data_IF_654635958506
#
_entry.id   IF_654635958506
#
_cell.length_a   1.000
_cell.length_b   1.000
_cell.length_c   1.000
_cell.angle_alpha   90.00
_cell.angle_beta   90.00
_cell.angle_gamma   90.00
#
_symmetry.space_group_name_H-M   'P 1'
#
loop_
_entity.id
_entity.type
_entity.pdbx_description
1 polymer ?
#
# COMPACT_ATOMS: atom_id res chain seq x y z
N UNK A 1 -10.95 -39.39 -24.76
CA UNK A 1 -10.39 -39.26 -23.44
C UNK A 1 -9.80 -37.77 -23.66
N UNK A 2 -11.25 -37.20 -22.51
CA UNK A 2 -11.14 -35.37 -22.18
C UNK A 2 -9.77 -35.40 -21.25
N UNK A 3 -8.53 -35.08 -22.08
CA UNK A 3 -7.83 -33.95 -20.55
C UNK A 3 -8.37 -32.72 -20.47
N UNK A 4 -9.37 -32.41 -19.00
CA UNK A 4 -9.35 -31.05 -19.35
C UNK A 4 -8.16 -30.42 -18.03
N UNK A 5 -7.74 -30.11 -18.80
CA UNK A 5 -6.32 -29.35 -17.98
C UNK A 5 -7.30 -27.69 -17.19
N UNK A 6 -7.26 -27.84 -15.72
CA UNK A 6 -7.31 -27.31 -14.84
C UNK A 6 -6.27 -26.15 -15.27
N UNK A 7 -6.61 -25.00 -15.67
CA UNK A 7 -6.02 -23.97 -15.74
C UNK A 7 -5.96 -22.93 -13.99
N UNK A 8 -5.16 -23.43 -13.28
CA UNK A 8 -5.22 -22.80 -11.73
C UNK A 8 -4.82 -21.63 -12.10
N UNK A 9 -5.73 -20.64 -12.17
CA UNK A 9 -5.32 -19.07 -12.64
C UNK A 9 -5.07 -18.38 -10.72
N UNK A 10 -3.19 -18.84 -10.82
CA UNK A 10 -3.05 -17.85 -9.82
C UNK A 10 -3.43 -16.79 -10.08
N UNK A 11 -4.36 -16.37 -8.67
CA UNK A 11 -4.95 -14.61 -8.67
C UNK A 11 -3.24 -14.67 -8.12
N UNK A 12 -3.02 -13.22 -8.35
CA UNK A 12 -1.35 -12.58 -8.73
C UNK A 12 -1.33 -11.70 -7.29
N UNK A 13 -1.57 -12.17 -6.25
CA UNK A 13 -1.67 -11.94 -5.23
C UNK A 13 -0.39 -10.62 -4.60
N UNK A 14 -0.41 -9.48 -4.15
CA UNK A 14 0.39 -8.62 -3.95
C UNK A 14 1.46 -9.45 -2.74
N UNK A 15 2.85 -8.91 -2.64
CA UNK A 15 3.88 -9.92 -1.74
C UNK A 15 3.51 -8.94 -0.22
N UNK A 16 3.34 -9.91 0.27
CA UNK A 16 3.22 -9.66 1.75
C UNK A 16 4.65 -9.26 2.27
N UNK A 17 4.97 -8.62 3.92
CA UNK A 17 5.97 -9.05 4.73
C UNK A 17 5.69 -10.40 5.22
N UNK A 18 7.48 -10.74 5.90
CA UNK A 18 7.56 -11.94 6.53
C UNK A 18 6.86 -11.90 8.01
N UNK A 19 6.55 -10.39 8.37
CA UNK A 19 6.09 -10.11 9.83
C UNK A 19 5.51 -8.68 9.48
N UNK A 20 4.85 -8.19 10.40
CA UNK A 20 4.41 -6.82 10.35
C UNK A 20 5.62 -5.60 10.39
N UNK A 21 5.90 -4.69 9.57
CA UNK A 21 6.82 -3.86 9.95
C UNK A 21 6.50 -2.46 11.15
N UNK A 22 7.66 -2.17 11.46
CA UNK A 22 7.60 -1.13 12.53
C UNK A 22 6.87 -0.19 12.16
N UNK A 23 6.34 0.94 11.81
CA UNK A 23 5.19 2.18 11.65
C UNK A 23 5.36 2.96 12.44
N UNK A 24 5.36 4.51 12.04
CA UNK A 24 5.41 5.67 13.01
C UNK A 24 3.94 5.78 13.74
N UNK A 25 2.85 4.91 14.04
CA UNK A 25 1.79 5.32 13.92
C UNK A 25 1.38 5.76 15.06
N UNK A 26 0.31 6.70 14.96
CA UNK A 26 -0.87 6.78 14.13
C UNK A 26 -0.14 7.87 12.49
N UNK A 27 -0.56 7.19 11.67
CA UNK A 27 -0.27 7.60 10.33
C UNK A 27 -1.32 8.50 9.61
N UNK A 28 -1.56 9.83 8.87
CA UNK A 28 -2.33 10.35 8.30
C UNK A 28 -2.00 10.83 6.85
N UNK A 29 -2.12 10.08 5.63
CA UNK A 29 -1.28 10.19 4.19
C UNK A 29 -2.72 11.08 3.73
N UNK A 30 -2.14 12.16 2.31
CA UNK A 30 -2.83 12.14 1.53
C UNK A 30 -1.97 11.65 0.30
N UNK A 31 -3.06 10.83 -0.41
CA UNK A 31 -2.99 10.15 -1.62
C UNK A 31 -3.33 10.98 -2.68
N UNK A 32 -2.56 11.15 -3.80
CA UNK A 32 -2.87 11.52 -4.89
C UNK A 32 -2.78 10.57 -6.20
N UNK A 33 -3.97 10.28 -6.57
CA UNK A 33 -4.34 9.15 -7.60
C UNK A 33 -4.11 9.87 -9.17
N UNK A 34 -3.26 9.89 -9.74
CA UNK A 34 -3.21 9.76 -11.64
C UNK A 34 -3.54 8.95 -12.21
N UNK A 35 -4.50 8.84 -13.34
CA UNK A 35 -4.80 7.85 -14.45
C UNK A 35 -5.49 8.68 -15.31
N UNK A 36 -4.81 8.60 -16.13
CA UNK A 36 -5.55 9.32 -17.69
C UNK A 36 -6.21 10.61 -17.58
N UNK A 37 -5.24 11.60 -17.17
CA UNK A 37 -5.28 13.23 -17.21
C UNK A 37 -6.52 13.18 -15.91
N UNK A 38 -6.76 12.63 -14.76
CA UNK A 38 -7.57 12.52 -14.06
C UNK A 38 -6.72 12.08 -12.88
N UNK A 39 -7.11 13.22 -11.65
CA UNK A 39 -7.02 13.35 -10.29
C UNK A 39 -7.67 13.16 -9.57
N UNK A 40 -7.49 12.20 -8.58
CA UNK A 40 -8.56 12.02 -7.48
C UNK A 40 -7.36 12.45 -5.68
N UNK A 41 -8.06 12.44 -4.83
CA UNK A 41 -7.81 12.79 -3.75
C UNK A 41 -7.97 12.34 -2.74
N UNK A 42 -6.76 11.09 -1.76
CA UNK A 42 -7.87 10.12 -0.98
C UNK A 42 -7.02 10.74 0.49
N UNK A 43 -7.60 10.41 1.73
CA UNK A 43 -7.33 10.71 3.06
C UNK A 43 -6.85 9.23 3.11
N UNK A 44 -5.38 8.58 3.78
CA UNK A 44 -5.79 7.34 4.49
C UNK A 44 -4.97 7.93 5.88
N UNK A 45 -5.91 7.29 6.80
CA UNK A 45 -5.95 6.66 8.42
C UNK A 45 -5.11 5.35 8.40
N UNK A 46 -3.85 5.41 9.01
CA UNK A 46 -3.18 4.03 9.60
C UNK A 46 -3.30 4.23 10.95
N UNK A 47 -3.78 3.28 12.04
CA UNK A 47 -3.57 3.27 13.14
C UNK A 47 -3.80 1.55 13.92
N UNK A 48 -3.12 1.82 15.37
CA UNK A 48 -3.43 0.50 15.89
C UNK A 48 -4.86 0.21 15.99
N UNK A 49 -5.04 -0.97 16.07
CA UNK A 49 -6.62 -1.65 16.70
C UNK A 49 -6.75 -2.60 17.23
N UNK A 50 -6.91 -3.02 18.47
CA UNK A 50 -6.94 -4.96 19.12
C UNK A 50 -5.17 -5.05 18.97
N UNK A 51 -4.95 -6.29 18.16
CA UNK A 51 -3.61 -6.74 17.88
C UNK A 51 -3.33 -6.61 16.56
N UNK A 52 -4.24 -5.74 15.71
CA UNK A 52 -4.20 -5.28 14.37
C UNK A 52 -3.46 -3.70 13.86
N UNK A 53 -3.60 -3.65 12.96
CA UNK A 53 -3.22 -2.25 12.12
C UNK A 53 -4.36 -1.87 11.54
N UNK A 54 -5.13 -1.16 11.66
CA UNK A 54 -6.05 -0.41 10.63
C UNK A 54 -5.85 0.35 9.79
N UNK A 55 -6.39 0.20 8.41
CA UNK A 55 -6.20 1.07 7.20
C UNK A 55 -7.26 1.59 6.48
N UNK A 56 -7.60 2.25 6.84
CA UNK A 56 -9.14 3.51 6.36
C UNK A 56 -8.66 4.37 4.94
N UNK A 57 -9.45 4.56 4.26
CA UNK A 57 -9.18 5.19 3.23
C UNK A 57 -10.48 5.89 2.63
N UNK A 58 -10.62 7.06 2.58
CA UNK A 58 -11.70 7.82 2.17
C UNK A 58 -11.71 8.82 0.86
N UNK A 59 -12.71 9.38 0.50
CA UNK A 59 -12.62 10.99 -0.23
C UNK A 59 -12.25 12.11 0.55
N UNK A 60 -12.18 13.35 0.12
CA UNK A 60 -12.10 14.20 0.85
C UNK A 60 -13.27 14.81 1.46
N UNK A 61 -14.31 14.22 1.12
CA UNK A 61 -15.37 14.28 1.78
C UNK A 61 -16.07 13.76 3.42
N UNK A 62 -15.28 12.56 2.93
CA UNK A 62 -15.47 11.50 4.26
C UNK A 62 -15.98 10.18 3.95
N UNK A 63 -15.90 10.16 2.74
CA UNK A 63 -16.72 8.85 2.38
C UNK A 63 -15.92 7.91 2.02
N UNK A 64 -16.17 6.23 2.99
CA UNK A 64 -14.91 5.47 2.98
C UNK A 64 -14.77 4.90 1.46
N UNK A 65 -13.63 4.67 1.30
CA UNK A 65 -13.42 3.73 -0.05
C UNK A 65 -12.89 2.79 -0.07
N UNK A 66 -11.89 2.30 0.98
CA UNK A 66 -11.37 0.54 1.68
C UNK A 66 -11.16 1.33 2.91
N UNK A 67 -11.21 -0.25 3.64
CA UNK A 67 -10.97 -0.45 5.20
C UNK A 67 -10.24 -1.92 4.81
N UNK A 68 -9.26 -2.02 5.74
CA UNK A 68 -8.53 -3.15 5.87
C UNK A 68 -7.56 -3.68 7.07
N UNK A 69 -7.21 -4.25 7.85
CA UNK A 69 -6.79 -5.12 9.02
C UNK A 69 -5.52 -5.66 8.13
N UNK A 70 -4.45 -5.12 9.05
CA UNK A 70 -3.57 -5.46 9.20
C UNK A 70 -3.17 -6.83 9.96
N UNK A 71 -3.16 -8.25 10.30
CA UNK A 71 -2.88 -9.04 11.48
C UNK A 71 -1.22 -10.05 11.06
N UNK A 72 -0.60 -10.48 12.10
CA UNK A 72 0.34 -10.54 11.40
C UNK A 72 0.92 -10.95 10.11
N UNK A 73 1.26 -9.73 9.64
CA UNK A 73 1.50 -9.46 8.43
C UNK A 73 0.60 -9.47 6.95
N UNK A 74 -0.64 -10.26 7.05
CA UNK A 74 -1.83 -10.33 6.37
C UNK A 74 -3.00 -9.46 6.47
N UNK A 75 -3.40 -9.33 5.11
CA UNK A 75 -4.59 -8.67 5.07
C UNK A 75 -5.92 -9.15 5.12
N UNK A 76 -6.52 -8.57 5.93
CA UNK A 76 -7.67 -8.85 6.33
C UNK A 76 -8.73 -8.01 5.74
N UNK A 77 -9.74 -8.17 5.22
CA UNK A 77 -11.18 -6.81 5.28
C UNK A 77 -11.85 -7.47 6.65
N UNK A 78 -12.45 -6.02 7.11
CA UNK A 78 -13.35 -5.87 8.17
C UNK A 78 -15.04 -6.34 8.27
N UNK A 79 -15.31 -6.34 6.79
CA UNK A 79 -16.70 -6.65 6.53
C UNK A 79 -17.72 -5.46 5.64
N UNK A 80 -16.85 -4.40 6.09
CA UNK A 80 -17.87 -3.00 6.05
C UNK A 80 -18.48 -2.58 4.70
N UNK A 81 -17.00 -2.97 3.92
CA UNK A 81 -16.83 -2.61 2.61
C UNK A 81 -17.06 -3.43 1.66
N UNK A 82 -17.25 -3.20 0.15
CA UNK A 82 -17.14 -3.99 -0.51
C UNK A 82 -15.87 -4.23 -0.72
N UNK A 83 -14.97 -5.17 -1.38
CA UNK A 83 -13.81 -5.71 -1.64
C UNK A 83 -13.47 -4.23 -3.14
N UNK A 84 -12.35 -3.91 -2.59
CA UNK A 84 -11.59 -3.03 -3.45
C UNK A 84 -10.35 -3.29 -3.83
N UNK A 85 -10.04 -3.69 -5.10
CA UNK A 85 -8.78 -4.47 -5.94
C UNK A 85 -7.74 -3.75 -5.61
N UNK A 86 -7.89 -2.35 -5.57
CA UNK A 86 -6.96 -1.42 -6.36
C UNK A 86 -6.48 -0.57 -5.15
N UNK A 87 -7.28 -0.74 -4.03
CA UNK A 87 -6.96 -0.27 -3.04
C UNK A 87 -6.24 -1.37 -1.98
N UNK A 88 -6.34 -2.80 -2.55
CA UNK A 88 -5.42 -3.69 -1.83
C UNK A 88 -4.33 -3.75 -2.07
N UNK A 89 -3.84 -3.27 -3.84
CA UNK A 89 -2.88 -3.72 -4.57
C UNK A 89 -1.60 -1.81 -3.40
N UNK A 90 -2.77 -1.24 -3.79
CA UNK A 90 -1.71 0.22 -3.36
C UNK A 90 -1.70 0.12 -1.72
N UNK A 91 -2.26 -0.56 -0.48
CA UNK A 91 -1.83 -0.63 0.78
C UNK A 91 -0.82 -1.66 0.44
N UNK A 92 -1.04 -2.42 -0.41
CA UNK A 92 0.80 -3.50 -0.17
C UNK A 92 1.47 -2.97 -0.52
N UNK A 93 1.37 -1.77 -1.64
CA UNK A 93 2.65 -0.90 -1.82
C UNK A 93 2.69 -0.20 -0.98
N UNK A 94 2.17 0.63 -0.33
CA UNK A 94 2.29 1.66 0.66
C UNK A 94 2.93 0.84 2.04
N UNK A 95 2.97 -0.48 2.38
CA UNK A 95 3.16 -1.31 3.11
C UNK A 95 4.68 -1.37 3.03
N UNK A 96 5.07 -1.70 1.69
CA UNK A 96 6.09 -1.36 0.94
C UNK A 96 7.14 -0.35 1.43
N UNK A 97 6.32 0.49 1.00
CA UNK A 97 7.24 1.92 0.95
C UNK A 97 7.12 2.08 2.46
N UNK A 98 6.67 2.36 3.02
CA UNK A 98 6.48 2.03 4.75
C UNK A 98 7.91 1.47 5.31
N UNK A 99 7.83 0.45 4.46
CA UNK A 99 8.85 0.06 6.08
C UNK A 99 10.13 0.52 6.15
N UNK A 100 10.71 -0.16 7.40
CA UNK A 100 12.00 0.93 7.92
C UNK A 100 12.87 0.53 6.73
N UNK A 101 14.31 0.77 6.44
CA UNK A 101 15.41 0.19 5.37
C UNK A 101 15.71 -0.59 6.19
N UNK A 102 15.89 -0.75 7.51
CA UNK A 102 16.54 -1.85 8.37
C UNK A 102 16.15 -3.17 8.31
N UNK A 103 14.39 -3.30 7.99
CA UNK A 103 13.47 -4.35 8.33
C UNK A 103 13.18 -5.09 6.86
N UNK A 104 13.73 -3.98 5.75
CA UNK A 104 13.32 -4.11 4.58
C UNK A 104 13.49 -5.26 4.07
N UNK A 105 14.98 -5.98 4.15
CA UNK A 105 15.64 -7.35 3.34
C UNK A 105 15.44 -8.62 4.23
N UNK A 106 14.89 -8.27 5.29
CA UNK A 106 14.03 -9.37 6.20
C UNK A 106 12.27 -10.03 5.82
N UNK A 107 11.45 -8.10 5.85
CA UNK A 107 10.30 -8.52 5.08
C UNK A 107 10.30 -8.84 3.43
N UNK A 108 10.81 -8.12 2.62
CA UNK A 108 11.07 -8.42 1.26
C UNK A 108 12.34 -8.66 0.50
N UNK A 109 12.92 -10.69 1.16
CA UNK A 109 14.01 -10.26 0.73
C UNK A 109 14.21 -10.30 -0.98
N UNK A 110 13.26 -10.09 -2.02
CA UNK A 110 13.58 -9.61 -3.02
C UNK A 110 13.27 -8.45 -3.44
N UNK A 111 13.63 -7.48 -2.58
CA UNK A 111 13.38 -5.57 -2.48
C UNK A 111 14.71 -5.35 -2.89
N UNK A 112 14.99 -4.29 -3.30
CA UNK A 112 16.53 -3.19 -3.55
C UNK A 112 16.07 -2.21 -3.26
N UNK A 113 17.10 -1.27 -2.93
CA UNK A 113 16.99 -0.06 -2.39
C UNK A 113 18.41 0.56 -3.18
N UNK A 114 18.67 1.69 -4.45
CA UNK A 114 19.60 2.44 -4.52
C UNK A 114 19.65 3.78 -4.19
N UNK A 115 19.94 4.48 -3.42
CA UNK A 115 19.30 5.99 -3.47
C UNK A 115 18.21 6.34 -2.76
N UNK A 116 17.93 6.95 -3.76
CA UNK A 116 16.26 7.86 -3.28
C UNK A 116 15.20 6.60 -3.88
N UNK A 117 15.62 5.47 -4.73
CA UNK A 117 14.70 4.76 -4.96
C UNK A 117 14.36 2.95 -4.40
N UNK A 118 13.35 2.95 -4.15
CA UNK A 118 13.48 1.43 -3.56
C UNK A 118 12.28 0.66 -5.01
N UNK A 119 12.85 -0.52 -5.19
CA UNK A 119 11.39 -1.63 -5.73
C UNK A 119 11.39 -2.80 -5.62
N UNK A 120 10.35 -3.26 -5.77
CA UNK A 120 10.00 -5.00 -5.69
C UNK A 120 9.50 -5.18 -7.37
N UNK A 121 10.32 -5.20 -8.01
CA UNK A 121 10.39 -5.51 -9.56
C UNK A 121 9.46 -7.38 -9.51
N UNK A 122 8.73 -7.23 -10.60
CA UNK A 122 7.96 -6.12 -11.96
C UNK A 122 7.21 -5.04 -11.38
N UNK A 123 6.63 -5.25 -10.05
CA UNK A 123 5.68 -4.65 -9.34
C UNK A 123 5.32 -3.33 -9.04
N UNK A 124 6.65 -3.00 -8.05
CA UNK A 124 6.85 -2.17 -7.13
C UNK A 124 7.69 -0.90 -7.51
N UNK A 125 7.68 0.53 -7.82
CA UNK A 125 8.63 1.37 -7.99
C UNK A 125 8.59 2.12 -7.04
N UNK A 126 9.17 2.75 -6.01
CA UNK A 126 9.11 4.37 -4.95
C UNK A 126 10.19 5.30 -5.35
N UNK A 127 9.79 6.27 -5.18
CA UNK A 127 10.78 7.04 -5.54
C UNK A 127 10.24 8.30 -4.18
N UNK A 128 11.67 8.07 -3.23
CA UNK A 128 11.26 9.01 -1.75
C UNK A 128 12.30 10.59 -2.34
N UNK A 129 11.35 11.36 -2.05
CA UNK A 129 11.59 12.56 -1.86
C UNK A 129 12.37 12.95 -0.56
N UNK A 130 11.59 12.50 0.63
CA UNK A 130 11.50 12.18 2.03
C UNK A 130 10.63 11.19 2.42
N UNK A 131 10.92 10.34 3.78
CA UNK A 131 10.56 9.00 4.56
C UNK A 131 8.71 8.82 4.24
N UNK A 132 8.48 9.89 4.48
CA UNK A 132 6.81 9.51 4.23
C UNK A 132 6.51 10.67 2.93
N UNK A 133 7.16 11.41 1.93
CA UNK A 133 6.66 11.75 0.66
C UNK A 133 7.54 11.20 -0.35
N UNK A 134 6.29 10.58 -1.16
CA UNK A 134 7.22 9.53 -2.09
C UNK A 134 6.41 9.53 -3.34
N UNK A 135 6.73 9.42 -4.28
CA UNK A 135 5.93 8.65 -5.83
C UNK A 135 5.79 7.07 -5.50
N UNK A 136 4.70 6.20 -6.13
CA UNK A 136 4.46 5.13 -6.26
C UNK A 136 3.96 5.04 -7.57
N UNK A 137 4.98 4.10 -8.11
CA UNK A 137 4.46 3.75 -9.44
C UNK A 137 4.43 1.78 -9.24
N UNK A 138 3.03 1.51 -10.37
CA UNK A 138 2.71 0.10 -10.80
C UNK A 138 3.14 0.37 -12.22
N UNK A 139 3.33 -1.17 -12.82
CA UNK A 139 3.94 -1.41 -14.12
C UNK A 139 2.37 -0.58 -15.03
N UNK A 140 1.15 -0.75 -14.44
CA UNK A 140 0.20 -0.55 -15.72
C UNK A 140 -0.69 -0.16 -14.43
N UNK A 141 -1.36 0.79 -14.85
CA UNK A 141 -2.53 1.80 -13.82
C UNK A 141 -1.79 3.22 -13.41
N UNK A 142 -2.34 3.29 -12.31
CA UNK A 142 -2.70 4.58 -11.67
C UNK A 142 -1.14 5.67 -11.04
N UNK A 143 -0.42 6.20 -11.49
CA UNK A 143 0.52 6.98 -10.47
C UNK A 143 0.15 7.41 -9.08
N UNK A 144 1.04 7.12 -8.09
CA UNK A 144 0.27 7.90 -6.65
C UNK A 144 1.40 8.84 -6.51
N UNK A 145 1.15 9.60 -5.87
CA UNK A 145 2.05 10.48 -4.63
C UNK A 145 1.65 11.09 -3.50
N UNK A 146 2.34 10.53 -2.42
CA UNK A 146 1.90 10.21 -1.07
C UNK A 146 2.59 11.26 -0.09
N UNK A 147 1.95 12.06 0.52
CA UNK A 147 2.53 13.05 1.48
C UNK A 147 1.58 13.00 2.96
N UNK A 148 2.47 13.18 3.93
CA UNK A 148 1.77 13.75 5.02
C UNK A 148 0.41 14.36 5.15
N UNK A 149 -0.29 13.72 5.82
CA UNK A 149 -1.31 15.49 6.08
C UNK A 149 -1.23 15.82 7.36
N UNK A 150 -1.35 17.48 7.58
CA UNK A 150 -1.71 17.86 8.61
C UNK A 150 -0.04 18.05 9.15
N UNK A 151 1.02 18.36 8.10
CA UNK A 151 2.53 18.56 9.07
C UNK A 151 2.01 20.33 9.30
N UNK A 152 2.05 20.69 10.72
CA UNK A 152 1.96 22.07 11.42
C UNK A 152 3.26 22.48 10.75
N UNK A 153 2.76 23.71 9.61
CA UNK A 153 3.53 24.55 9.72
C UNK A 153 4.23 25.67 11.02
N UNK A 154 5.88 25.27 11.56
CA UNK A 154 6.39 25.61 12.12
C UNK A 154 6.08 27.79 12.26
#
# INVERSE_FOLDING_TARGET
LLLTALLSGCANQAPLPASNPTLPLPLQLHIERNQANQRQDWLLVIQREGSGIRWSMMDPLGIPQARQQLIDGRWQADGLLPPNPEARELFAALLFALTPSGELARNYPAAQQQGEQRTLAPRWTIRYAQPLSFQLNLPQGPHYRVSPLGEPTP
#
